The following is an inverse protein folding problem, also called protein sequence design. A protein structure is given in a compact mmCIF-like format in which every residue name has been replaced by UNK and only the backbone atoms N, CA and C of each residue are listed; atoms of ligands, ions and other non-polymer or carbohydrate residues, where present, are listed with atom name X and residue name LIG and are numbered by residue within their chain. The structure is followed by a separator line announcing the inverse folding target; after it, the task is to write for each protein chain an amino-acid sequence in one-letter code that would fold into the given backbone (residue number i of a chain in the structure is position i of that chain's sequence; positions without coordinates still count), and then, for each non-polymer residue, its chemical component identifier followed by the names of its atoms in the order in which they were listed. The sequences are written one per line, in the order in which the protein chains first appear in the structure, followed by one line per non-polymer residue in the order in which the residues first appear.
data_IF_379120318867
#
_entry.id   IF_379120318867
#
_cell.length_a   1.000
_cell.length_b   1.000
_cell.length_c   1.000
_cell.angle_alpha   90.00
_cell.angle_beta   90.00
_cell.angle_gamma   90.00
#
_symmetry.space_group_name_H-M   'P 1'
#
loop_
_entity.id
_entity.type
_entity.pdbx_description
1 polymer ?
#
# COMPACT_ATOMS: atom_id res chain seq x y z
N UNK A 1 -29.88 7.30 -3.99
CA UNK A 1 -29.79 8.23 -4.71
C UNK A 1 -30.06 9.84 -4.24
N UNK A 2 -28.73 10.96 -4.12
CA UNK A 2 -28.07 11.84 -3.73
C UNK A 2 -28.79 12.71 -4.84
N UNK A 3 -29.44 13.86 -4.15
CA UNK A 3 -29.44 15.20 -5.92
C UNK A 3 -29.14 16.46 -5.04
N UNK A 4 -28.07 16.99 -6.01
CA UNK A 4 -27.61 18.07 -5.31
C UNK A 4 -27.81 19.17 -6.72
N UNK A 5 -28.10 20.15 -6.84
CA UNK A 5 -27.66 21.26 -7.65
C UNK A 5 -26.55 22.04 -7.37
N UNK A 6 -25.54 22.35 -8.42
CA UNK A 6 -24.49 23.62 -7.60
C UNK A 6 -24.62 24.62 -8.94
N UNK A 7 -24.37 25.61 -8.40
CA UNK A 7 -23.62 26.92 -9.20
C UNK A 7 -22.30 26.42 -9.13
N UNK A 8 -21.34 26.50 -10.28
CA UNK A 8 -19.90 26.04 -10.84
C UNK A 8 -18.86 27.48 -10.84
N UNK A 9 -19.74 28.50 -11.35
CA UNK A 9 -19.61 30.26 -11.95
C UNK A 9 -19.57 30.35 -12.83
N UNK A 10 -20.03 29.17 -13.74
CA UNK A 10 -20.36 29.14 -15.32
C UNK A 10 -21.60 28.91 -15.58
N UNK A 11 -22.20 27.83 -15.16
CA UNK A 11 -23.34 27.58 -15.05
C UNK A 11 -23.86 26.60 -14.09
N UNK A 12 -25.59 26.55 -13.94
CA UNK A 12 -25.71 25.30 -12.78
C UNK A 12 -25.99 24.01 -13.38
N UNK A 13 -25.72 23.42 -12.31
CA UNK A 13 -25.32 21.45 -12.97
C UNK A 13 -26.04 20.70 -12.15
N UNK A 14 -26.60 20.07 -12.62
CA UNK A 14 -27.63 18.99 -11.48
C UNK A 14 -26.71 17.86 -11.20
N UNK A 15 -26.02 17.27 -9.83
CA UNK A 15 -25.37 15.93 -9.77
C UNK A 15 -25.90 15.51 -9.25
N UNK A 16 -26.33 13.91 -9.30
CA UNK A 16 -26.82 12.92 -8.84
C UNK A 16 -25.80 12.01 -8.44
N UNK A 17 -25.77 11.86 -7.28
CA UNK A 17 -24.71 11.11 -6.41
C UNK A 17 -25.19 9.27 -6.33
N UNK A 18 -25.49 8.59 -6.86
CA UNK A 18 -25.42 7.16 -6.90
C UNK A 18 -24.19 6.27 -6.05
N UNK A 19 -24.73 6.23 -4.74
CA UNK A 19 -24.51 5.19 -3.90
C UNK A 19 -24.75 3.71 -4.05
N UNK A 20 -23.64 2.97 -4.20
CA UNK A 20 -23.77 1.70 -4.30
C UNK A 20 -22.75 0.88 -2.44
N UNK A 21 -23.26 0.08 -2.27
CA UNK A 21 -23.37 -0.65 -0.77
C UNK A 21 -22.91 -1.71 -1.32
N UNK A 22 -23.50 -3.05 -2.30
CA UNK A 22 -24.09 -3.81 -2.51
C UNK A 22 -22.94 -4.35 -3.78
N UNK A 23 -22.45 -5.23 -3.94
CA UNK A 23 -21.57 -6.06 -4.84
C UNK A 23 -22.99 -7.07 -5.23
N UNK A 24 -24.04 -6.71 -5.09
CA UNK A 24 -25.34 -7.56 -5.78
C UNK A 24 -26.13 -6.71 -7.19
N UNK A 25 -26.81 -7.78 -7.74
CA UNK A 25 -27.53 -7.50 -9.24
C UNK A 25 -28.63 -6.23 -9.22
N UNK A 26 -29.38 -6.13 -7.64
CA UNK A 26 -30.00 -4.86 -7.30
C UNK A 26 -29.56 -3.55 -7.32
N UNK A 27 -27.59 -3.29 -7.60
CA UNK A 27 -27.33 -2.42 -7.21
C UNK A 27 -27.16 -1.89 -8.62
N UNK A 28 -26.81 -2.94 -9.59
CA UNK A 28 -26.65 -2.69 -10.88
C UNK A 28 -27.89 -2.33 -11.34
N UNK A 29 -28.71 -2.70 -11.51
CA UNK A 29 -30.36 -2.60 -12.21
C UNK A 29 -30.67 -1.07 -11.51
N UNK A 30 -30.40 -0.24 -10.43
CA UNK A 30 -30.23 0.61 -10.09
C UNK A 30 -29.20 1.94 -11.00
N UNK A 31 -28.17 1.20 -11.02
CA UNK A 31 -27.16 2.01 -12.36
C UNK A 31 -27.82 2.16 -13.50
N UNK A 32 -28.21 1.16 -13.72
CA UNK A 32 -29.06 1.40 -15.39
C UNK A 32 -30.41 2.29 -14.86
N UNK A 33 -31.26 2.23 -13.93
CA UNK A 33 -32.43 2.62 -13.50
C UNK A 33 -31.85 4.03 -13.93
N UNK A 34 -30.79 4.58 -12.79
CA UNK A 34 -30.41 5.97 -13.08
C UNK A 34 -29.70 6.66 -14.27
N UNK A 35 -29.68 5.68 -15.12
CA UNK A 35 -28.67 6.39 -16.47
C UNK A 35 -29.95 6.76 -17.40
N UNK A 36 -30.61 5.76 -17.48
CA UNK A 36 -32.28 5.57 -18.13
C UNK A 36 -32.68 6.64 -18.02
N UNK A 37 -33.34 7.52 -16.59
CA UNK A 37 -33.94 8.37 -16.15
C UNK A 37 -33.77 9.77 -16.05
N UNK A 38 -32.18 9.44 -15.73
CA UNK A 38 -31.50 10.78 -15.64
C UNK A 38 -31.01 11.43 -17.13
N UNK A 39 -30.76 10.77 -18.10
CA UNK A 39 -30.07 11.29 -18.93
C UNK A 39 -28.67 12.09 -19.27
N UNK A 40 -28.17 11.27 -18.19
CA UNK A 40 -27.00 12.52 -17.57
C UNK A 40 -26.04 13.10 -18.88
N UNK A 41 -25.62 13.71 -19.17
CA UNK A 41 -24.63 14.66 -20.21
C UNK A 41 -23.25 13.82 -20.08
N UNK A 42 -22.95 13.17 -19.30
CA UNK A 42 -21.83 12.46 -18.26
C UNK A 42 -21.61 11.73 -17.49
N UNK A 43 -20.93 10.29 -17.04
CA UNK A 43 -20.99 9.36 -16.08
C UNK A 43 -19.68 10.10 -15.10
N UNK A 44 -19.78 9.83 -14.21
CA UNK A 44 -18.50 9.49 -13.26
C UNK A 44 -18.52 8.15 -12.69
N UNK A 45 -17.43 8.27 -12.20
CA UNK A 45 -17.17 6.40 -11.84
C UNK A 45 -15.99 7.11 -10.48
N UNK A 46 -16.23 6.37 -9.59
CA UNK A 46 -15.04 6.08 -8.24
C UNK A 46 -13.93 4.83 -8.88
N UNK A 47 -13.41 5.66 -9.58
CA UNK A 47 -12.19 4.45 -10.19
C UNK A 47 -11.30 6.29 -10.62
N UNK A 48 -9.75 5.33 -10.31
CA UNK A 48 -8.23 5.88 -11.03
C UNK A 48 -8.25 5.32 -12.30
N UNK A 49 -7.61 5.30 -13.21
CA UNK A 49 -6.99 5.46 -14.27
C UNK A 49 -6.91 3.50 -14.50
N UNK A 50 -5.48 3.13 -13.67
CA UNK A 50 -5.31 2.00 -12.92
C UNK A 50 -6.28 1.27 -12.85
N UNK A 51 -6.78 1.27 -12.29
CA UNK A 51 -8.52 0.28 -11.30
C UNK A 51 -9.17 0.21 -13.05
N UNK A 52 -9.82 1.22 -13.24
CA UNK A 52 -10.41 1.25 -15.05
C UNK A 52 -9.84 0.54 -15.57
N UNK A 53 -8.65 0.45 -16.09
CA UNK A 53 -7.54 -0.29 -17.25
C UNK A 53 -7.83 -1.87 -16.42
N UNK A 54 -7.51 -2.09 -15.33
CA UNK A 54 -7.66 -3.42 -14.65
C UNK A 54 -9.23 -4.11 -14.58
N UNK A 55 -10.05 -3.08 -14.62
CA UNK A 55 -11.48 -3.61 -14.72
C UNK A 55 -11.98 -4.05 -16.51
N UNK A 56 -11.43 -3.44 -17.22
CA UNK A 56 -11.61 -3.19 -18.70
C UNK A 56 -10.87 -4.48 -19.56
N UNK A 57 -9.84 -4.45 -19.22
CA UNK A 57 -8.74 -5.62 -19.81
C UNK A 57 -8.95 -6.79 -19.00
N UNK A 58 -9.91 -7.03 -17.91
CA UNK A 58 -10.16 -8.26 -17.67
C UNK A 58 -11.10 -9.13 -18.51
N UNK A 59 -11.83 -8.78 -19.56
CA UNK A 59 -12.60 -9.20 -20.71
C UNK A 59 -11.50 -9.76 -21.67
N UNK A 60 -10.24 -9.01 -21.84
CA UNK A 60 -9.67 -10.14 -22.91
C UNK A 60 -8.89 -10.74 -22.76
N UNK A 61 -8.66 -11.64 -21.88
CA UNK A 61 -7.74 -13.10 -21.36
C UNK A 61 -6.64 -12.29 -21.12
N UNK A 62 -6.45 -11.29 -20.80
CA UNK A 62 -4.71 -10.13 -20.02
C UNK A 62 -5.20 -10.26 -19.10
N UNK A 63 -4.93 -11.31 -18.47
CA UNK A 63 -4.11 -11.33 -16.91
C UNK A 63 -2.62 -10.16 -16.63
N UNK A 64 -3.19 -9.91 -15.52
CA UNK A 64 -1.77 -8.54 -15.71
C UNK A 64 -1.13 -8.63 -16.03
N UNK A 65 -0.07 -8.90 -17.12
CA UNK A 65 0.65 -8.93 -17.44
C UNK A 65 1.49 -7.48 -17.86
N UNK A 66 2.35 -7.54 -17.07
CA UNK A 66 3.53 -6.80 -17.00
C UNK A 66 3.43 -5.18 -15.93
N UNK A 67 3.19 -5.77 -14.69
CA UNK A 67 3.63 -4.89 -13.70
C UNK A 67 5.23 -5.53 -14.22
N UNK A 68 6.17 -4.45 -13.82
CA UNK A 68 7.56 -5.24 -14.27
C UNK A 68 7.92 -4.52 -12.70
N UNK A 69 7.73 -6.12 -12.02
CA UNK A 69 7.91 -6.34 -10.74
C UNK A 69 9.56 -6.38 -10.07
N UNK A 70 10.32 -7.02 -11.74
CA UNK A 70 11.64 -6.38 -11.21
C UNK A 70 11.92 -5.20 -11.24
N UNK A 71 11.43 -4.10 -11.75
CA UNK A 71 11.44 -2.84 -11.61
C UNK A 71 11.19 -2.47 -10.25
N UNK A 72 10.02 -2.34 -9.79
CA UNK A 72 9.55 -2.22 -8.73
C UNK A 72 10.85 -2.83 -6.99
N UNK A 73 11.13 -4.39 -7.38
CA UNK A 73 11.54 -4.65 -6.43
C UNK A 73 13.33 -3.99 -6.55
N UNK A 74 13.72 -3.64 -7.78
CA UNK A 74 15.06 -2.87 -8.20
C UNK A 74 15.09 -1.54 -6.98
N UNK A 75 13.85 -0.89 -7.25
CA UNK A 75 13.55 0.78 -6.84
C UNK A 75 13.60 0.64 -5.14
N UNK A 76 13.33 -0.39 -4.30
CA UNK A 76 13.59 -0.38 -3.03
C UNK A 76 12.31 -0.17 -2.42
N UNK A 77 11.41 -0.25 -2.94
CA UNK A 77 9.94 -0.10 -2.32
C UNK A 77 9.38 -1.15 -1.84
N UNK A 78 9.67 -2.30 -1.61
CA UNK A 78 9.63 -3.83 -0.95
C UNK A 78 8.07 -3.60 -0.28
N UNK A 79 7.95 -2.66 0.42
CA UNK A 79 7.13 -2.67 1.38
C UNK A 79 5.64 -2.13 0.88
N UNK A 80 5.84 -1.68 0.41
CA UNK A 80 5.08 -0.82 -1.08
C UNK A 80 4.11 -1.55 -1.33
N UNK A 81 4.96 -2.77 -2.24
CA UNK A 81 4.29 -4.39 -3.25
C UNK A 81 3.93 -4.83 -1.32
N UNK A 82 4.52 -5.40 -0.82
CA UNK A 82 3.88 -6.09 0.02
C UNK A 82 2.38 -5.22 0.97
N UNK A 83 2.53 -3.77 0.81
CA UNK A 83 0.98 -3.43 1.34
C UNK A 83 -0.08 -3.69 -0.15
N UNK A 84 0.26 -3.50 -0.98
CA UNK A 84 -0.70 -3.48 -2.27
C UNK A 84 -0.80 -4.97 -2.02
N UNK A 85 -0.15 -5.94 -1.97
CA UNK A 85 -0.45 -7.51 -2.07
C UNK A 85 -1.45 -7.61 -1.13
N UNK A 86 -1.04 -7.34 0.13
CA UNK A 86 -2.06 -7.92 1.45
C UNK A 86 -3.24 -7.18 1.13
N UNK A 87 -3.51 -5.93 0.56
CA UNK A 87 -4.87 -5.19 0.21
C UNK A 87 -5.51 -6.13 -0.94
N UNK A 88 -4.72 -6.18 -1.82
CA UNK A 88 -5.48 -6.85 -3.72
C UNK A 88 -6.03 -8.63 -2.51
N UNK A 89 -5.31 -9.04 -1.52
CA UNK A 89 -5.90 -10.37 -0.99
C UNK A 89 -7.36 -9.63 -0.28
N UNK A 90 -7.18 -8.67 0.47
CA UNK A 90 -8.58 -8.22 1.23
C UNK A 90 -9.69 -8.04 0.03
N UNK A 91 -9.60 -7.03 -0.76
CA UNK A 91 -10.00 -7.06 -1.82
C UNK A 91 -11.24 -8.10 -2.73
N UNK A 92 -9.71 -9.10 -2.64
CA UNK A 92 -10.54 -10.41 -3.51
C UNK A 92 -11.14 -11.51 -2.28
N UNK A 93 -11.01 -11.73 -1.02
CA UNK A 93 -11.59 -12.26 -0.49
C UNK A 93 -13.45 -12.02 -0.01
N UNK A 94 -13.10 -10.80 -0.11
CA UNK A 94 -14.60 -10.14 -0.01
C UNK A 94 -15.13 -10.00 -1.23
N UNK A 95 -14.49 -9.98 -2.62
CA UNK A 95 -15.47 -10.40 -3.74
C UNK A 95 -15.50 -12.11 -4.00
N UNK A 96 -14.78 -13.03 -3.34
CA UNK A 96 -14.96 -14.33 -3.61
C UNK A 96 -16.58 -14.64 -2.40
N UNK A 97 -16.29 -14.36 -1.41
CA UNK A 97 -17.26 -14.75 -0.01
C UNK A 97 -18.60 -14.21 -0.39
N UNK A 98 -19.24 -13.11 -1.37
CA UNK A 98 -20.40 -12.46 -1.54
C UNK A 98 -20.48 -12.80 -3.03
N UNK A 99 -19.57 -13.55 -4.11
CA UNK A 99 -19.89 -14.31 -5.30
C UNK A 99 -20.41 -13.20 -6.18
N UNK A 100 -19.96 -11.68 -6.25
CA UNK A 100 -19.98 -10.74 -6.54
C UNK A 100 -18.60 -10.05 -6.90
N UNK A 101 -18.47 -9.68 -8.33
CA UNK A 101 -16.55 -9.22 -8.12
C UNK A 101 -17.01 -7.61 -8.04
N UNK A 102 -16.19 -7.28 -6.49
CA UNK A 102 -16.23 -5.79 -6.63
C UNK A 102 -15.67 -4.96 -7.92
N UNK A 103 -16.84 -3.68 -7.74
CA UNK A 103 -16.67 -3.03 -8.79
C UNK A 103 -17.73 -3.38 -9.61
N UNK A 104 -18.62 -4.18 -9.88
CA UNK A 104 -19.70 -4.89 -10.96
C UNK A 104 -20.40 -3.50 -11.40
N UNK A 105 -20.79 -2.49 -10.34
CA UNK A 105 -21.87 -1.58 -10.38
C UNK A 105 -21.11 -0.24 -11.52
N UNK A 106 -19.49 -0.31 -10.72
CA UNK A 106 -18.75 1.00 -11.82
C UNK A 106 -18.14 0.21 -13.15
N UNK A 107 -18.13 -1.07 -13.16
CA UNK A 107 -18.44 -1.57 -14.60
C UNK A 107 -19.66 -1.62 -15.02
N UNK A 108 -20.82 -1.55 -14.56
CA UNK A 108 -22.19 -1.10 -15.28
C UNK A 108 -22.00 -0.07 -15.99
N UNK A 109 -21.92 0.87 -15.00
CA UNK A 109 -21.84 2.49 -15.32
C UNK A 109 -21.03 2.68 -16.52
N UNK A 110 -19.48 2.15 -16.83
CA UNK A 110 -18.53 2.24 -17.68
C UNK A 110 -19.25 1.53 -19.16
N UNK A 111 -19.64 0.07 -19.17
CA UNK A 111 -20.75 -0.04 -20.37
C UNK A 111 -21.63 0.40 -20.44
N UNK A 112 -22.81 1.29 -19.62
CA UNK A 112 -23.90 1.99 -19.90
C UNK A 112 -23.24 3.36 -20.91
N UNK A 113 -22.08 3.88 -20.31
CA UNK A 113 -21.15 5.13 -20.82
C UNK A 113 -21.11 5.03 -22.41
N UNK A 114 -20.73 3.97 -22.55
CA UNK A 114 -20.01 3.35 -24.47
C UNK A 114 -21.53 3.15 -24.66
N UNK A 115 -22.71 2.44 -23.85
CA UNK A 115 -23.78 1.94 -25.07
C UNK A 115 -24.51 3.24 -25.06
N UNK A 116 -24.47 4.74 -23.94
CA UNK A 116 -25.21 5.87 -24.43
C UNK A 116 -24.42 6.55 -25.07
N UNK A 117 -23.37 6.18 -25.70
CA UNK A 117 -22.05 7.71 -25.87
C UNK A 117 -21.87 8.09 -25.53
N UNK A 118 -22.04 7.99 -23.94
CA UNK A 118 -22.50 9.29 -22.47
C UNK A 118 -20.37 9.74 -22.36
N UNK A 119 -19.84 10.59 -22.18
CA UNK A 119 -18.57 10.78 -21.47
C UNK A 119 -18.44 10.15 -20.46
N UNK A 120 -17.15 9.17 -20.44
CA UNK A 120 -17.22 8.70 -18.77
C UNK A 120 -15.87 9.48 -18.21
N UNK A 121 -15.86 9.87 -17.12
CA UNK A 121 -14.69 10.17 -16.19
C UNK A 121 -14.40 9.80 -14.83
N UNK A 122 -13.37 9.37 -14.38
CA UNK A 122 -12.39 8.58 -13.32
C UNK A 122 -12.27 10.11 -12.33
N UNK A 123 -13.15 9.85 -11.28
CA UNK A 123 -12.74 10.75 -10.37
C UNK A 123 -12.27 10.49 -9.10
N UNK A 124 -11.82 9.15 -8.78
CA UNK A 124 -10.78 8.71 -8.00
C UNK A 124 -9.37 9.52 -7.43
N UNK A 125 -8.82 8.96 -6.72
CA UNK A 125 -6.92 9.30 -6.16
C UNK A 125 -6.36 8.45 -6.86
N UNK A 126 -5.16 7.86 -7.65
CA UNK A 126 -4.42 6.51 -7.65
C UNK A 126 -4.71 5.69 -6.03
N UNK A 127 -4.93 4.69 -5.88
CA UNK A 127 -4.58 4.13 -4.75
C UNK A 127 -3.42 3.83 -4.11
N UNK A 128 -2.26 3.81 -4.68
CA UNK A 128 -0.72 4.00 -4.60
C UNK A 128 -0.57 4.97 -3.85
N UNK A 129 -1.16 6.37 -4.14
CA UNK A 129 -0.81 7.66 -3.47
C UNK A 129 -1.11 7.31 -2.35
N UNK A 130 -2.54 7.08 -1.87
CA UNK A 130 -3.64 7.48 -1.04
C UNK A 130 -2.65 6.01 0.27
N UNK A 131 -2.54 4.58 -0.10
CA UNK A 131 -1.24 3.79 0.31
C UNK A 131 -0.27 4.62 0.70
N UNK A 132 0.64 5.40 -0.04
CA UNK A 132 1.76 5.83 1.08
C UNK A 132 1.97 6.95 1.49
N UNK A 133 0.75 7.92 1.15
CA UNK A 133 0.24 8.99 2.39
C UNK A 133 -0.60 8.89 3.40
N UNK A 134 -1.11 7.56 3.34
CA UNK A 134 -1.55 6.85 4.99
C UNK A 134 -0.64 6.51 6.02
N UNK A 135 0.55 6.01 5.29
CA UNK A 135 1.77 5.43 5.90
C UNK A 135 2.55 6.68 6.06
N UNK A 136 2.97 7.73 5.59
CA UNK A 136 3.63 8.98 6.20
C UNK A 136 3.42 9.72 7.01
N UNK A 137 1.83 9.61 6.51
CA UNK A 137 1.40 10.51 7.87
C UNK A 137 0.66 10.12 9.51
N UNK A 138 0.84 8.82 9.58
CA UNK A 138 -0.01 8.15 10.47
C UNK A 138 0.96 7.88 11.73
N UNK A 139 1.08 8.27 12.41
CA UNK A 139 1.87 8.47 13.95
C UNK A 139 2.31 6.79 14.23
N UNK A 140 3.45 6.86 15.00
CA UNK A 140 4.23 5.42 15.32
C UNK A 140 3.21 4.78 16.08
N UNK A 141 2.49 5.27 17.20
CA UNK A 141 1.97 4.73 17.62
C UNK A 141 0.30 4.13 17.48
N UNK A 142 0.19 4.08 16.57
CA UNK A 142 -1.38 3.62 14.93
C UNK A 142 -0.47 2.79 13.96
N UNK A 143 0.92 3.06 13.99
CA UNK A 143 1.35 1.89 13.06
C UNK A 143 1.80 0.81 13.82
N UNK A 144 2.12 0.78 15.06
CA UNK A 144 2.48 -0.43 16.27
C UNK A 144 0.85 -0.85 16.21
N UNK A 145 -0.37 -0.15 16.50
CA UNK A 145 -1.51 -0.54 17.08
C UNK A 145 -2.25 -0.99 15.79
N UNK A 146 -2.30 -1.03 14.39
CA UNK A 146 -2.30 -1.51 12.89
C UNK A 146 -1.42 -2.43 13.38
N UNK A 147 -0.42 -3.09 13.12
CA UNK A 147 0.58 -4.20 13.46
C UNK A 147 -0.20 -5.14 14.20
N UNK A 148 -0.59 -4.78 15.31
CA UNK A 148 -1.15 -5.48 16.32
C UNK A 148 -2.26 -5.92 15.93
N UNK A 149 -3.14 -5.41 15.55
CA UNK A 149 -4.52 -5.86 14.92
C UNK A 149 -4.40 -7.29 13.94
N UNK A 150 -3.51 -7.02 12.76
CA UNK A 150 -3.11 -7.66 11.66
C UNK A 150 -2.60 -9.43 12.30
N UNK A 151 -1.59 -9.33 13.82
CA UNK A 151 -1.24 -10.23 14.19
C UNK A 151 -2.37 -10.86 15.16
N UNK A 152 -3.29 -10.27 15.87
CA UNK A 152 -4.12 -10.98 16.48
C UNK A 152 -4.85 -11.51 15.96
N UNK A 153 -5.50 -11.43 14.56
CA UNK A 153 -5.98 -11.55 13.65
C UNK A 153 -6.01 -13.12 13.69
N UNK A 154 -5.12 -13.57 13.99
CA UNK A 154 -4.42 -15.54 14.10
C UNK A 154 -4.62 -15.97 15.24
N UNK A 155 -4.35 -15.83 16.37
CA UNK A 155 -4.94 -16.72 17.56
C UNK A 155 -6.50 -16.18 17.90
N UNK A 156 -7.21 -14.72 17.69
CA UNK A 156 -8.28 -14.35 18.25
C UNK A 156 -9.40 -14.21 17.15
N UNK A 157 -9.51 -15.20 16.04
CA UNK A 157 -10.52 -15.15 15.25
C UNK A 157 -11.72 -15.80 16.29
N UNK A 158 -11.90 -15.66 17.44
CA UNK A 158 -13.14 -15.95 18.43
C UNK A 158 -14.39 -14.62 18.40
N UNK A 159 -13.81 -13.19 18.24
CA UNK A 159 -15.09 -12.51 18.29
C UNK A 159 -15.14 -11.52 17.35
N UNK A 160 -14.15 -11.51 16.11
CA UNK A 160 -15.32 -11.12 15.24
C UNK A 160 -16.13 -12.06 14.35
N UNK A 161 -17.79 -12.04 15.12
CA UNK A 161 -18.58 -12.76 14.62
C UNK A 161 -18.99 -12.39 13.19
N UNK A 162 -19.23 -13.51 12.40
CA UNK A 162 -19.58 -13.35 11.28
C UNK A 162 -20.82 -12.29 10.96
N UNK A 163 -21.79 -12.31 11.26
CA UNK A 163 -22.73 -11.61 11.97
C UNK A 163 -22.53 -9.83 11.49
N UNK A 164 -21.38 -9.37 12.55
CA UNK A 164 -20.68 -8.30 13.09
C UNK A 164 -19.77 -8.07 11.40
N UNK A 165 -19.14 -8.56 10.76
CA UNK A 165 -18.92 -8.41 9.67
C UNK A 165 -19.79 -8.35 8.28
N UNK A 166 -21.04 -8.70 8.55
CA UNK A 166 -21.92 -8.66 7.53
C UNK A 166 -22.77 -7.58 7.78
N UNK A 167 -23.26 -7.31 9.10
CA UNK A 167 -23.59 -5.70 9.83
C UNK A 167 -22.73 -4.81 9.48
N UNK A 168 -21.15 -5.14 9.35
CA UNK A 168 -20.39 -3.77 8.95
C UNK A 168 -20.48 -3.52 7.03
N UNK A 169 -20.68 -4.72 6.59
CA UNK A 169 -20.61 -4.52 5.16
C UNK A 169 -22.03 -3.96 4.91
N UNK A 170 -23.02 -4.49 5.35
CA UNK A 170 -24.79 -3.86 5.10
C UNK A 170 -24.43 -2.20 5.62
N UNK A 171 -23.68 -1.74 6.19
CA UNK A 171 -23.86 -0.34 7.08
C UNK A 171 -22.82 0.32 6.65
N UNK A 172 -22.36 0.79 5.43
CA UNK A 172 -21.01 1.22 4.88
C UNK A 172 -20.78 2.61 6.23
N UNK A 173 -21.85 3.14 6.80
CA UNK A 173 -21.45 4.09 8.03
C UNK A 173 -21.03 3.44 8.88
N UNK A 174 -21.12 2.36 9.34
CA UNK A 174 -20.36 1.79 10.71
C UNK A 174 -18.98 1.27 10.63
N UNK A 175 -18.85 0.93 8.94
CA UNK A 175 -17.47 0.35 8.57
C UNK A 175 -16.72 1.57 8.62
N UNK A 176 -17.21 2.98 8.14
CA UNK A 176 -16.29 4.57 8.76
C UNK A 176 -15.85 4.89 10.22
N UNK A 177 -17.15 4.62 10.98
CA UNK A 177 -16.93 4.74 12.51
C UNK A 177 -15.63 3.56 13.10
N UNK A 178 -15.92 2.50 12.71
CA UNK A 178 -14.75 1.92 12.89
C UNK A 178 -13.36 1.92 12.64
N UNK A 179 -12.95 1.87 11.44
CA UNK A 179 -12.28 2.84 10.67
C UNK A 179 -11.43 3.87 11.87
N UNK A 180 -12.44 4.70 11.73
CA UNK A 180 -12.10 5.94 12.88
C UNK A 180 -11.98 5.51 14.33
N UNK A 181 -11.87 4.90 14.54
CA UNK A 181 -11.84 3.66 15.90
C UNK A 181 -10.88 3.53 15.93
N UNK A 182 -9.97 2.65 14.89
CA UNK A 182 -8.96 1.56 14.78
C UNK A 182 -7.82 3.17 14.62
N UNK A 183 -7.93 4.20 13.52
CA UNK A 183 -7.02 4.91 13.20
C UNK A 183 -7.77 5.97 12.20
N UNK A 184 -7.70 6.85 12.83
CA UNK A 184 -8.39 8.56 12.61
C UNK A 184 -7.53 8.72 11.23
N UNK A 185 -6.43 8.36 11.09
CA UNK A 185 -5.26 8.48 9.96
C UNK A 185 -5.91 7.68 8.71
N UNK A 186 -6.26 6.62 9.31
CA UNK A 186 -6.66 5.44 7.89
C UNK A 186 -7.87 6.41 7.48
N UNK A 187 -9.29 6.98 8.01
CA UNK A 187 -10.58 7.03 8.16
C UNK A 187 -9.80 8.71 6.87
N UNK A 188 -9.32 9.35 7.73
CA UNK A 188 -9.11 10.77 6.86
C UNK A 188 -8.31 10.45 5.60
N UNK A 189 -7.18 9.90 5.55
CA UNK A 189 -7.04 9.31 3.99
C UNK A 189 -7.81 8.62 3.24
N UNK A 190 -8.04 7.03 3.79
CA UNK A 190 -9.00 6.75 2.78
C UNK A 190 -10.59 7.32 2.49
N UNK A 191 -11.31 8.13 3.51
CA UNK A 191 -12.35 8.46 3.40
C UNK A 191 -12.40 10.00 3.04
N UNK A 192 -11.87 10.94 3.92
CA UNK A 192 -11.75 12.35 3.62
C UNK A 192 -11.06 12.59 2.65
N UNK A 193 -10.14 12.57 2.51
CA UNK A 193 -9.15 13.28 1.51
C UNK A 193 -9.53 12.43 -0.12
N UNK A 194 -10.38 11.49 0.21
CA UNK A 194 -10.80 10.75 -1.57
C UNK A 194 -12.37 11.84 -1.65
N UNK A 195 -12.84 12.12 -0.90
CA UNK A 195 -14.26 12.54 -0.87
C UNK A 195 -14.14 13.66 -1.18
N UNK A 196 -12.63 14.70 -0.58
CA UNK A 196 -12.37 16.03 -1.19
C UNK A 196 -11.66 16.28 -2.36
N UNK A 197 -11.14 14.78 -2.97
CA UNK A 197 -10.31 14.74 -4.55
C UNK A 197 -11.55 14.59 -5.46
N UNK A 198 -12.58 13.86 -4.65
CA UNK A 198 -13.66 13.30 -6.14
C UNK A 198 -14.54 14.50 -6.21
N UNK A 199 -14.74 15.15 -5.09
CA UNK A 199 -15.67 16.60 -5.13
C UNK A 199 -15.15 17.54 -5.88
N UNK A 200 -14.15 17.67 -5.69
CA UNK A 200 -13.19 19.02 -6.48
C UNK A 200 -13.33 18.56 -8.06
N UNK A 201 -12.98 17.38 -8.45
CA UNK A 201 -13.09 16.38 -9.83
C UNK A 201 -14.39 16.88 -10.58
N UNK A 202 -15.36 16.01 -9.80
CA UNK A 202 -16.57 16.67 -10.15
C UNK A 202 -17.40 18.18 -10.46
N UNK A 203 -17.07 18.99 -9.43
CA UNK A 203 -16.83 20.34 -9.27
C UNK A 203 -16.29 20.97 -10.99
N UNK A 204 -15.09 20.58 -10.83
CA UNK A 204 -14.32 20.93 -11.81
C UNK A 204 -15.19 20.52 -13.65
N UNK A 205 -15.48 18.85 -13.61
CA UNK A 205 -15.64 18.24 -14.79
C UNK A 205 -17.82 19.07 -14.75
N UNK A 206 -18.44 19.51 -13.95
CA UNK A 206 -19.45 20.23 -14.02
C UNK A 206 -19.48 21.57 -14.90
N UNK A 207 -18.57 22.32 -15.59
CA UNK A 207 -18.31 23.22 -16.28
C UNK A 207 -18.80 22.95 -17.53
N UNK A 208 -20.07 23.76 -17.99
CA UNK A 208 -20.50 23.51 -19.41
C UNK A 208 -21.61 22.09 -19.86
N UNK A 209 -21.82 21.65 -18.38
CA UNK A 209 -22.54 20.45 -17.90
C UNK A 209 -23.99 20.69 -17.06
N UNK A 210 -25.27 19.94 -18.17
CA UNK A 210 -26.02 20.40 -17.09
C UNK A 210 -26.70 19.46 -16.16
N UNK A 211 -26.58 18.21 -16.73
CA UNK A 211 -26.39 17.00 -15.79
C UNK A 211 -25.38 15.79 -15.14
N UNK A 212 -24.85 15.55 -14.53
CA UNK A 212 -23.88 14.28 -13.95
C UNK A 212 -24.34 13.48 -13.52
N UNK A 213 -24.53 12.60 -13.86
CA UNK A 213 -24.19 10.95 -12.80
C UNK A 213 -23.22 10.97 -12.27
N UNK A 214 -23.16 10.40 -10.93
CA UNK A 214 -21.62 10.25 -10.09
C UNK A 214 -22.15 9.23 -9.74
N UNK A 215 -21.46 7.75 -9.75
CA UNK A 215 -21.04 5.99 -9.17
C UNK A 215 -20.76 6.14 -8.61
N UNK A 216 -20.30 5.99 -7.12
CA UNK A 216 -19.89 6.10 -5.92
C UNK A 216 -20.06 4.95 -5.04
N UNK A 217 -18.84 4.77 -3.92
CA UNK A 217 -19.70 3.71 -2.46
C UNK A 217 -20.10 4.54 -1.94
N UNK A 218 -20.73 4.02 -1.23
CA UNK A 218 -22.14 4.58 -0.16
C UNK A 218 -21.26 5.69 0.73
N UNK A 219 -20.46 4.90 1.27
CA UNK A 219 -19.87 5.82 2.23
C UNK A 219 -18.86 6.94 1.90
N UNK A 220 -18.97 7.13 0.36
CA UNK A 220 -18.74 8.80 -0.11
C UNK A 220 -19.66 9.54 -0.28
N UNK A 221 -20.89 9.22 -0.37
CA UNK A 221 -22.01 10.02 -0.95
C UNK A 221 -22.50 11.59 0.33
N UNK A 222 -22.23 10.97 1.02
CA UNK A 222 -22.40 12.60 2.41
C UNK A 222 -21.17 13.31 2.26
N UNK A 223 -20.17 12.90 2.31
CA UNK A 223 -18.57 13.94 2.58
C UNK A 223 -18.50 14.81 0.86
N UNK A 224 -18.51 13.71 -0.23
CA UNK A 224 -18.86 14.40 -1.71
C UNK A 224 -19.79 15.27 -1.77
N UNK A 225 -21.08 15.26 -1.30
CA UNK A 225 -21.98 16.27 -1.10
C UNK A 225 -21.59 17.57 -0.51
N UNK A 226 -21.15 17.68 0.98
CA UNK A 226 -20.34 18.74 1.82
C UNK A 226 -19.57 19.00 0.82
N UNK A 227 -18.39 18.64 0.67
CA UNK A 227 -16.92 19.50 -0.16
C UNK A 227 -18.07 19.91 -1.71
N UNK A 228 -19.02 19.27 -2.32
CA UNK A 228 -19.33 20.20 -3.33
C UNK A 228 -20.44 21.31 -3.04
N UNK A 229 -20.76 20.92 -1.75
CA UNK A 229 -21.25 22.78 -0.92
C UNK A 229 -20.58 23.45 -0.84
N UNK A 230 -19.19 23.33 0.42
CA UNK A 230 -17.92 24.12 -0.01
C UNK A 230 -17.47 24.62 -0.93
N UNK A 231 -16.90 24.24 -2.23
CA UNK A 231 -17.05 25.08 -3.32
C UNK A 231 -17.62 25.52 -3.42
N UNK A 232 -18.55 25.45 -3.84
CA UNK A 232 -19.91 26.26 -4.37
C UNK A 232 -19.67 27.49 -3.79
N UNK A 233 -19.59 27.57 -2.51
CA UNK A 233 -19.74 28.72 -1.99
C UNK A 233 -18.02 29.72 -1.86
N UNK A 234 -17.46 28.90 -2.50
CA UNK A 234 -15.86 29.53 -2.31
C UNK A 234 -15.27 29.51 -0.63
N UNK A 235 -15.72 28.47 -0.05
CA UNK A 235 -15.05 28.60 1.51
C UNK A 235 -13.73 27.60 1.36
N UNK A 236 -13.60 27.26 0.44
CA UNK A 236 -12.14 26.45 0.35
C UNK A 236 -11.92 26.37 -1.03
N UNK A 237 -10.70 26.35 -0.96
CA UNK A 237 -9.62 26.17 -2.58
C UNK A 237 -8.93 24.56 -2.34
N UNK A 238 -8.96 23.74 -3.17
CA UNK A 238 -8.56 22.66 -3.16
C UNK A 238 -7.91 22.32 -4.26
N UNK A 239 -6.71 22.43 -3.76
CA UNK A 239 -5.36 21.99 -4.77
C UNK A 239 -5.27 20.38 -4.97
N UNK A 240 -5.63 19.78 -6.08
CA UNK A 240 -5.66 18.70 -6.33
C UNK A 240 -3.92 18.30 -6.07
N UNK A 241 -3.10 18.77 -6.21
CA UNK A 241 -1.63 18.62 -6.07
C UNK A 241 -1.24 18.19 -4.79
N UNK A 242 -1.68 18.98 -3.39
CA UNK A 242 -1.73 18.38 -2.21
C UNK A 242 -1.99 17.35 -1.66
N UNK A 243 -3.18 17.10 -2.18
CA UNK A 243 -4.00 15.95 -2.20
C UNK A 243 -3.22 14.26 -3.05
N UNK A 244 -2.25 14.69 -4.08
CA UNK A 244 -1.68 14.01 -4.89
C UNK A 244 -0.46 14.10 -3.81
N UNK A 245 0.03 14.90 -3.26
CA UNK A 245 1.89 15.23 -2.78
C UNK A 245 1.88 13.95 -2.16
N UNK A 246 3.37 13.37 -2.37
CA UNK A 246 3.95 12.31 -1.04
C UNK A 246 5.44 13.19 -0.31
N UNK A 247 4.75 13.70 0.60
CA UNK A 247 5.91 13.89 1.80
C UNK A 247 7.47 12.94 1.87
N UNK A 248 8.27 13.09 1.35
CA UNK A 248 9.37 12.45 1.51
C UNK A 248 9.71 12.51 3.09
N UNK A 249 9.68 11.18 3.67
CA UNK A 249 10.21 11.54 5.27
C UNK A 249 11.80 12.16 5.25
N UNK A 250 12.21 12.75 5.96
CA UNK A 250 13.68 13.40 5.89
C UNK A 250 14.94 12.18 5.88
N UNK A 251 15.09 11.39 5.03
CA UNK A 251 15.99 10.69 5.44
C UNK A 251 17.55 10.91 5.87
N UNK A 252 17.51 12.29 6.43
CA UNK A 252 18.65 12.85 7.27
C UNK A 252 18.96 12.22 8.50
N UNK A 253 18.05 11.50 9.11
CA UNK A 253 18.23 10.82 10.42
C UNK A 253 19.00 9.56 9.86
N UNK A 254 18.81 8.70 8.63
CA UNK A 254 19.56 7.60 8.28
C UNK A 254 21.28 7.72 8.11
N UNK A 255 21.27 9.58 7.33
CA UNK A 255 22.93 9.87 7.02
C UNK A 255 23.42 9.75 8.21
N UNK A 256 22.69 10.95 9.41
CA UNK A 256 23.24 11.03 10.78
C UNK A 256 23.71 10.02 11.69
N UNK A 257 22.88 8.97 11.34
CA UNK A 257 23.36 7.51 12.03
C UNK A 257 24.18 6.89 11.56
N UNK A 258 24.24 6.83 10.09
CA UNK A 258 25.35 6.35 9.42
C UNK A 258 27.13 7.22 9.43
N UNK A 259 26.51 8.51 9.79
CA UNK A 259 27.74 9.11 10.17
C UNK A 259 28.55 8.80 11.17
N UNK A 260 27.55 8.83 12.69
CA UNK A 260 28.11 8.88 13.77
C UNK A 260 28.50 7.42 13.72
N UNK A 261 27.97 6.62 12.98
CA UNK A 261 28.18 4.97 13.59
C UNK A 261 29.47 4.85 12.85
N UNK A 262 29.72 4.98 11.41
CA UNK A 262 31.26 5.44 11.12
C UNK A 262 32.33 6.14 11.93
N UNK A 263 31.71 7.39 12.43
CA UNK A 263 32.80 8.43 13.15
C UNK A 263 33.31 7.48 14.34
N UNK A 264 32.43 6.59 15.30
CA UNK A 264 32.45 5.48 16.23
C UNK A 264 33.57 4.29 15.98
N UNK A 265 33.63 3.72 14.23
CA UNK A 265 34.33 2.70 14.49
C UNK A 265 35.45 3.38 13.90
N UNK A 266 35.83 4.43 13.26
CA UNK A 266 36.91 4.87 12.62
C UNK A 266 37.68 5.55 13.84
N UNK A 267 37.20 5.97 15.01
CA UNK A 267 37.98 6.43 16.52
C UNK A 267 38.03 5.13 16.76
N UNK A 268 37.49 3.63 16.98
CA UNK A 268 37.87 2.29 17.62
C UNK A 268 39.39 2.45 16.68
N UNK A 269 39.18 2.47 15.00
CA UNK A 269 40.12 1.80 14.82
C UNK A 269 41.51 2.97 15.57
N UNK A 270 41.16 3.83 15.02
CA UNK A 270 42.66 4.93 15.85
C UNK A 270 42.90 5.08 17.10
N UNK A 271 42.12 4.31 18.03
CA UNK A 271 42.56 3.94 19.24
C UNK A 271 43.04 2.55 19.31
N UNK A 272 43.04 1.85 18.54
CA UNK A 272 43.01 0.18 18.59
C UNK A 272 45.00 0.21 17.00
N UNK A 273 44.73 0.95 15.96
CA UNK A 273 45.73 1.29 15.28
C UNK A 273 47.28 1.24 16.38
N UNK A 274 47.26 1.17 17.35
CA UNK A 274 48.65 1.21 18.06
C UNK A 274 49.17 -0.04 18.60
N UNK A 275 48.51 -0.83 18.40
CA UNK A 275 48.39 -2.31 18.84
C UNK A 275 47.88 -3.17 17.54
N UNK A 276 48.51 -3.29 16.80
CA UNK A 276 48.15 -4.04 15.19
C UNK A 276 47.60 -5.79 15.11
N UNK A 277 48.35 -5.86 16.48
CA UNK A 277 47.77 -7.18 17.01
C UNK A 277 46.19 -7.33 17.21
N UNK A 278 45.66 -6.10 18.50
CA UNK A 278 44.17 -6.19 18.72
C UNK A 278 43.80 -6.13 17.79
N UNK A 279 44.38 -4.84 16.79
CA UNK A 279 43.57 -4.15 15.68
C UNK A 279 43.35 -5.64 14.47
N UNK A 280 44.15 -6.47 14.17
CA UNK A 280 43.71 -7.21 13.21
C UNK A 280 42.22 -8.70 14.61
N UNK A 281 42.95 -9.03 15.59
CA UNK A 281 41.85 -9.73 16.56
C UNK A 281 39.98 -9.29 16.09
N UNK A 282 39.90 -8.08 16.07
CA UNK A 282 39.12 -7.48 16.30
C UNK A 282 38.45 -7.15 15.04
N UNK A 283 39.17 -6.88 13.84
CA UNK A 283 38.62 -6.89 12.54
C UNK A 283 38.23 -8.34 12.30
N UNK A 284 38.97 -9.82 12.31
CA UNK A 284 38.21 -10.83 12.24
C UNK A 284 37.37 -11.37 12.99
N UNK A 285 37.53 -11.01 14.07
CA UNK A 285 36.21 -11.15 15.22
C UNK A 285 34.98 -10.23 14.54
N UNK A 286 35.16 -9.29 13.87
CA UNK A 286 33.93 -8.46 13.42
C UNK A 286 33.67 -8.89 12.07
N UNK A 287 34.31 -9.63 11.41
CA UNK A 287 34.16 -10.04 10.04
C UNK A 287 33.09 -11.64 10.47
N UNK A 288 33.90 -12.50 11.10
CA UNK A 288 33.19 -13.21 11.34
C UNK A 288 32.04 -13.10 12.23
N UNK A 289 31.81 -12.58 13.41
CA UNK A 289 30.34 -12.36 14.12
C UNK A 289 29.60 -11.82 13.13
N UNK A 290 29.78 -10.42 11.92
CA UNK A 290 28.36 -10.75 11.29
C UNK A 290 28.23 -11.19 10.27
N UNK A 291 29.19 -11.50 9.25
CA UNK A 291 29.05 -12.33 8.37
C UNK A 291 28.13 -13.84 8.47
N UNK A 292 28.57 -14.63 9.87
CA UNK A 292 28.06 -16.02 10.56
C UNK A 292 26.86 -15.24 10.91
N UNK A 293 26.15 -14.72 11.81
CA UNK A 293 25.09 -13.90 11.99
C UNK A 293 24.12 -13.75 10.87
N UNK A 294 24.42 -12.97 9.72
CA UNK A 294 23.82 -12.42 8.82
C UNK A 294 23.47 -13.61 7.82
N UNK A 295 24.32 -14.76 7.53
CA UNK A 295 24.89 -16.19 6.71
C UNK A 295 24.08 -17.02 7.79
N UNK A 296 23.58 -17.36 9.08
CA UNK A 296 22.30 -17.85 9.39
C UNK A 296 21.20 -17.00 9.86
N UNK A 297 21.13 -16.09 9.12
CA UNK A 297 19.80 -15.79 9.03
C UNK A 297 18.79 -16.05 7.85
N UNK A 298 20.49 -16.47 6.55
CA UNK A 298 19.58 -16.50 5.27
C UNK A 298 19.54 -18.53 5.33
N UNK A 299 19.97 -19.09 6.27
CA UNK A 299 19.98 -20.21 6.29
C UNK A 299 18.87 -20.18 7.58
N UNK A 300 18.08 -19.82 8.32
CA UNK A 300 17.08 -20.38 8.93
C UNK A 300 15.46 -19.76 7.62
N UNK A 301 15.96 -18.77 6.59
CA UNK A 301 15.47 -18.24 5.68
C UNK A 301 14.96 -19.67 5.13
N UNK A 302 16.11 -20.40 4.57
CA UNK A 302 15.91 -21.38 3.85
C UNK A 302 16.63 -20.89 2.48
N UNK A 303 17.17 -19.82 2.38
CA UNK A 303 17.57 -19.27 1.30
C UNK A 303 18.86 -20.48 0.32
N UNK A 304 19.41 -20.32 -0.72
CA UNK A 304 20.24 -21.04 -1.61
C UNK A 304 21.94 -20.43 -1.30
N UNK A 305 22.64 -21.27 -1.48
CA UNK A 305 23.94 -21.20 -0.80
C UNK A 305 24.63 -19.74 -1.54
N UNK A 306 24.24 -19.48 -2.87
CA UNK A 306 24.90 -18.33 -3.31
C UNK A 306 24.41 -17.19 -2.35
N UNK A 307 23.54 -17.23 -1.67
CA UNK A 307 22.91 -15.92 -0.78
C UNK A 307 23.79 -16.07 0.20
N UNK A 308 24.13 -17.27 0.79
CA UNK A 308 24.61 -17.57 2.56
C UNK A 308 26.07 -16.94 2.05
N UNK A 309 26.72 -17.57 1.03
CA UNK A 309 28.19 -17.03 1.09
C UNK A 309 28.21 -15.39 0.62
N UNK A 310 27.38 -15.04 0.10
CA UNK A 310 27.15 -13.83 -0.21
C UNK A 310 26.69 -12.74 1.40
N UNK A 311 25.92 -13.22 1.98
CA UNK A 311 25.30 -12.49 3.00
C UNK A 311 27.03 -13.02 4.16
N UNK A 312 27.85 -13.90 4.29
CA UNK A 312 28.71 -13.74 4.73
C UNK A 312 29.91 -12.66 4.42
N UNK A 313 29.88 -11.95 3.11
CA UNK A 313 30.75 -10.96 2.53
C UNK A 313 30.03 -9.93 2.73
N UNK A 314 29.26 -9.64 2.64
CA UNK A 314 28.57 -8.15 2.28
C UNK A 314 28.25 -7.87 3.83
N UNK A 315 28.19 -8.61 4.95
CA UNK A 315 27.37 -8.21 5.99
C UNK A 315 28.53 -7.16 6.82
N UNK A 316 29.81 -7.77 7.10
CA UNK A 316 30.61 -6.19 7.53
C UNK A 316 30.92 -5.73 6.93
N UNK A 317 30.48 -5.18 5.70
CA UNK A 317 30.70 -4.36 5.10
C UNK A 317 30.14 -3.47 4.98
N UNK A 318 28.20 -3.88 4.85
CA UNK A 318 27.46 -3.14 5.31
C UNK A 318 27.38 -2.27 6.16
N UNK A 319 27.33 -3.22 7.28
CA UNK A 319 27.49 -2.70 8.90
C UNK A 319 27.63 -1.69 9.21
N UNK A 320 29.32 -1.34 8.18
CA UNK A 320 29.88 0.20 8.21
C UNK A 320 28.87 0.64 7.52
N UNK A 321 28.12 1.11 6.33
CA UNK A 321 27.90 2.00 5.82
C UNK A 321 25.78 1.72 5.76
N UNK A 322 25.40 1.91 6.63
CA UNK A 322 23.94 1.56 6.91
C UNK A 322 22.89 2.04 6.11
N UNK A 323 23.22 2.88 4.91
CA UNK A 323 22.58 3.07 3.63
C UNK A 323 22.12 1.83 2.78
N UNK A 324 23.18 1.22 2.52
CA UNK A 324 22.72 -0.27 1.94
C UNK A 324 22.41 -1.42 2.77
N UNK A 325 21.51 -1.75 3.33
CA UNK A 325 21.72 -3.14 4.38
C UNK A 325 22.40 -4.69 3.72
N UNK A 326 23.16 -4.94 4.34
CA UNK A 326 23.27 -6.57 4.15
C UNK A 326 21.94 -7.56 3.37
N UNK A 327 21.30 -6.75 3.83
CA UNK A 327 19.80 -7.82 3.53
C UNK A 327 18.92 -7.65 1.72
N UNK A 328 19.73 -6.32 1.31
CA UNK A 328 19.23 -5.53 0.25
C UNK A 328 19.73 -6.42 -0.79
N UNK A 329 21.08 -6.69 -0.98
CA UNK A 329 22.27 -6.93 -1.67
C UNK A 329 22.33 -9.24 -2.15
N UNK A 330 21.92 -8.91 -0.58
CA UNK A 330 21.77 -10.82 -0.24
C UNK A 330 20.73 -10.99 -0.75
N UNK A 331 19.24 -9.92 -0.69
CA UNK A 331 17.85 -10.17 -1.49
C UNK A 331 17.96 -10.37 -2.63
N UNK A 332 18.26 -9.60 -3.59
CA UNK A 332 18.97 -9.29 -4.82
C UNK A 332 19.74 -10.81 -5.12
N UNK A 333 20.64 -11.31 -4.69
CA UNK A 333 21.05 -12.41 -5.25
C UNK A 333 20.37 -14.00 -4.95
N UNK A 334 19.65 -13.81 -3.89
CA UNK A 334 18.51 -14.92 -3.82
C UNK A 334 17.03 -14.59 -4.93
N UNK A 335 16.96 -13.37 -5.33
CA UNK A 335 16.37 -13.09 -6.11
C UNK A 335 16.95 -13.73 -7.67
N UNK A 336 17.69 -13.60 -7.93
CA UNK A 336 18.63 -14.25 -9.09
C UNK A 336 18.51 -15.45 -8.99
N UNK A 337 19.10 -16.18 -8.11
CA UNK A 337 18.95 -17.74 -7.61
C UNK A 337 17.40 -18.51 -7.61
N UNK A 338 16.31 -17.78 -7.49
CA UNK A 338 14.90 -18.17 -7.56
C UNK A 338 14.61 -17.54 -8.69
N UNK A 339 13.69 -18.10 -9.45
CA UNK A 339 13.02 -17.52 -10.72
C UNK A 339 11.94 -17.01 -10.02
N UNK A 340 10.90 -16.14 -9.74
CA UNK A 340 9.99 -15.35 -9.48
C UNK A 340 9.12 -15.52 -10.34
N UNK A 341 8.12 -16.00 -10.07
CA UNK A 341 6.87 -16.56 -11.26
C UNK A 341 5.86 -15.42 -10.82
N UNK A 342 4.71 -15.41 -11.90
CA UNK A 342 3.64 -14.68 -11.15
C UNK A 342 3.04 -15.63 -10.77
N UNK A 343 2.31 -16.67 -10.64
CA UNK A 343 2.32 -18.20 -9.89
C UNK A 343 2.46 -17.86 -8.37
N UNK A 344 3.89 -17.45 -8.01
CA UNK A 344 4.57 -17.37 -6.95
C UNK A 344 3.58 -15.83 -6.24
N UNK A 345 3.55 -14.93 -6.90
CA UNK A 345 2.59 -13.45 -6.13
C UNK A 345 1.29 -13.59 -5.92
N UNK A 346 0.51 -14.71 -6.93
CA UNK A 346 -0.81 -14.92 -6.60
C UNK A 346 -1.15 -15.60 -5.83
N UNK A 347 -0.26 -16.78 -5.40
CA UNK A 347 -0.11 -17.84 -4.09
C UNK A 347 0.46 -17.01 -3.40
N UNK A 348 1.81 -16.22 -2.74
CA UNK A 348 1.14 -15.74 -1.78
C UNK A 348 0.24 -14.43 -1.35
N UNK A 349 -0.35 -13.97 -2.39
CA UNK A 349 -1.73 -12.90 -2.25
C UNK A 349 -2.80 -14.28 -1.89
N UNK A 350 -2.97 -15.42 -1.49
CA UNK A 350 -3.91 -16.04 -1.62
C UNK A 350 -3.75 -17.20 -0.35
N UNK A 351 -2.28 -17.25 0.21
CA UNK A 351 -2.28 -17.85 1.35
C UNK A 351 -2.57 -17.28 3.40
N UNK A 352 -3.59 -18.31 3.34
CA UNK A 352 -4.14 -17.86 5.00
C UNK A 352 -2.93 -18.31 5.89
N UNK A 353 -1.91 -19.25 5.73
CA UNK A 353 -1.10 -19.96 6.68
C UNK A 353 0.68 -19.76 6.48
N UNK A 354 1.04 -19.64 7.58
CA UNK A 354 2.33 -18.87 8.01
C UNK A 354 3.25 -20.23 7.06
N UNK A 355 3.07 -21.50 6.99
CA UNK A 355 3.85 -22.33 6.93
C UNK A 355 3.91 -22.25 5.34
N UNK A 356 2.68 -22.48 5.07
CA UNK A 356 2.44 -22.00 2.89
C UNK A 356 3.04 -20.72 2.21
N UNK A 357 2.81 -19.86 2.92
CA UNK A 357 3.76 -18.74 2.57
C UNK A 357 5.10 -19.07 2.52
N UNK A 358 5.92 -19.86 3.75
CA UNK A 358 7.05 -20.20 3.80
C UNK A 358 7.56 -20.88 2.44
N UNK A 359 6.66 -21.25 1.68
CA UNK A 359 7.00 -22.56 0.50
C UNK A 359 7.25 -21.61 -0.52
N UNK A 360 6.34 -20.51 -0.45
CA UNK A 360 6.89 -19.32 -2.10
C UNK A 360 7.87 -18.87 -2.02
N UNK A 361 8.44 -18.61 -3.34
CA UNK A 361 9.61 -18.34 -3.88
C UNK A 361 10.15 -16.49 -3.33
N UNK A 362 8.64 -15.76 -3.59
CA UNK A 362 9.32 -14.73 -3.33
C UNK A 362 8.82 -14.32 -1.81
N UNK A 363 8.12 -15.12 -1.53
CA UNK A 363 8.58 -15.09 0.65
C UNK A 363 9.93 -15.47 0.78
N UNK A 364 10.46 -16.57 0.34
CA UNK A 364 11.91 -16.47 0.33
C UNK A 364 12.97 -15.27 0.09
N UNK A 365 12.93 -15.15 -0.63
CA UNK A 365 13.66 -13.90 -1.01
C UNK A 365 13.23 -13.03 -0.20
N UNK A 366 12.36 -12.30 0.07
CA UNK A 366 11.78 -11.62 1.68
C UNK A 366 12.80 -11.98 2.79
N UNK A 367 12.36 -13.22 3.34
CA UNK A 367 12.75 -13.79 4.44
C UNK A 367 14.36 -13.26 4.55
N UNK A 368 14.72 -14.22 3.34
CA UNK A 368 16.49 -14.22 2.79
C UNK A 368 16.99 -12.76 3.51
N UNK A 369 16.29 -11.36 2.92
CA UNK A 369 16.41 -9.82 3.15
C UNK A 369 15.95 -9.65 4.20
N UNK A 370 15.00 -9.90 4.82
CA UNK A 370 14.46 -9.67 6.11
C UNK A 370 16.11 -9.88 7.12
N UNK A 371 15.96 -11.25 7.12
CA UNK A 371 16.94 -11.77 8.38
C UNK A 371 18.39 -11.82 8.15
N UNK A 372 18.58 -11.93 7.12
CA UNK A 372 20.12 -10.95 6.55
C UNK A 372 20.11 -9.85 7.53
N UNK A 373 19.50 -9.40 7.59
CA UNK A 373 19.50 -7.88 8.18
C UNK A 373 19.77 -7.89 9.35
N UNK A 374 18.69 -8.58 9.82
CA UNK A 374 18.63 -8.82 11.32
C UNK A 374 19.42 -9.24 11.95
N UNK A 375 20.59 -10.27 11.47
CA UNK A 375 22.00 -10.88 11.78
C UNK A 375 23.08 -9.94 11.75
N UNK A 376 22.72 -9.42 10.25
CA UNK A 376 23.94 -8.00 9.94
C UNK A 376 23.73 -6.92 11.35
N UNK A 377 22.83 -6.83 11.87
CA UNK A 377 22.50 -5.57 12.60
C UNK A 377 22.86 -5.99 14.04
N UNK A 378 22.51 -7.57 14.46
CA UNK A 378 22.92 -8.06 16.03
C UNK A 378 23.97 -7.59 16.06
N UNK A 379 25.05 -8.51 14.72
CA UNK A 379 26.73 -8.51 15.15
C UNK A 379 26.99 -6.87 15.33
N UNK A 380 26.40 -6.54 14.28
CA UNK A 380 26.96 -4.75 14.52
C UNK A 380 27.01 -4.20 16.17
N UNK A 381 25.58 -4.64 16.76
CA UNK A 381 24.78 -4.06 17.81
C UNK A 381 26.10 -4.31 19.35
N UNK A 382 26.32 -6.58 18.66
CA UNK A 382 27.04 -6.53 19.95
C UNK A 382 28.65 -6.15 19.96
N UNK A 383 29.19 -5.83 18.84
CA UNK A 383 30.63 -5.49 18.41
C UNK A 383 30.42 -4.09 19.04
N UNK A 384 29.83 -3.11 19.00
CA UNK A 384 29.99 -1.31 19.14
C UNK A 384 30.71 -1.69 20.11
N UNK A 385 29.88 -1.94 21.43
CA UNK A 385 30.81 -1.97 22.43
C UNK A 385 32.06 -2.06 23.17
N UNK A 386 32.64 -3.19 22.07
CA UNK A 386 33.64 -4.10 21.99
C UNK A 386 34.95 -2.96 21.71
N UNK A 387 34.20 -1.99 20.42
CA UNK A 387 35.44 -1.02 19.83
C UNK A 387 35.80 -0.28 21.07
N UNK A 388 34.75 -0.19 21.65
CA UNK A 388 34.64 0.85 22.70
C UNK A 388 35.49 0.99 24.14
N UNK A 389 35.91 -0.69 24.33
CA UNK A 389 36.41 -0.82 25.19
C UNK A 389 35.72 -0.91 26.58
N UNK A 390 33.91 -1.07 25.81
CA UNK A 390 33.38 -1.02 27.32
C UNK A 390 32.47 -2.94 27.65
#
# INVERSE_FOLDING_TARGET
MRHVRINNGHNSCDIYILGTAHVSEDSIKEVEEAVKEIDPDIIAVELDSERFLALVNREGGRDLKDVNIWEMLKSGDIGLFLLHTILASFQRDIGERFNVKPGSEMKRAIELAKLYKKPLFLIDRPIHVTLKRALNIMPFKEKIKLLFYLFEGDESSSRLDRGVIREMIDNAEKLVEILRDISPTLYKVFVDERDRYMAKNIFDNSIGREKILVVVGAGHVKGIEGYLKKLERGEIDMDLNELMEIKKGRSYLKIVFSVVLMGIVLYGIYILSSNPEVLKKFTIEWIVINGTLSALGVILARGKLPSVISAFLVAPITSLIPVIGAGYIVGLVELKCRGITQEDIQHLLRCERLEELMDNNLMRVLMVAALSSLGSAIGTFYFIPRFLGL
#
